data_IF_481292948728
#
_entry.id   IF_481292948728
#
_cell.length_a   1.000
_cell.length_b   1.000
_cell.length_c   1.000
_cell.angle_alpha   90.00
_cell.angle_beta   90.00
_cell.angle_gamma   90.00
#
_symmetry.space_group_name_H-M   'P 1'
#
loop_
_entity.id
_entity.type
_entity.pdbx_description
1 polymer ?
#
# COMPACT_ATOMS: atom_id res chain seq x y z
N UNK A 1 -2.33 -13.90 12.71
CA UNK A 1 -2.88 -12.80 12.08
C UNK A 1 -1.85 -11.36 12.06
N UNK A 2 -1.48 -11.60 13.96
CA UNK A 2 -0.71 -10.28 14.02
C UNK A 2 0.62 -10.17 13.16
N UNK A 3 1.34 -11.38 12.69
CA UNK A 3 2.19 -11.40 11.58
C UNK A 3 2.17 -10.64 10.53
N UNK A 4 0.59 -10.80 9.52
CA UNK A 4 0.46 -10.34 8.82
C UNK A 4 0.00 -8.50 8.87
N UNK A 5 -0.57 -8.37 10.25
CA UNK A 5 -0.80 -6.71 10.21
C UNK A 5 0.95 -6.28 10.01
N UNK A 6 2.01 -6.75 10.41
CA UNK A 6 3.13 -6.11 10.50
C UNK A 6 4.26 -5.86 8.90
N UNK A 7 3.25 -6.92 7.67
CA UNK A 7 3.41 -7.25 6.73
C UNK A 7 3.48 -5.12 6.05
N UNK A 8 4.22 -4.91 5.44
CA UNK A 8 4.69 -3.32 4.55
C UNK A 8 5.45 -3.62 3.12
N UNK A 9 4.34 -3.55 2.60
CA UNK A 9 5.24 -2.96 0.77
C UNK A 9 5.98 -1.15 0.90
N UNK A 10 6.81 -1.30 0.26
CA UNK A 10 7.14 0.40 0.31
C UNK A 10 7.04 0.14 -1.23
N UNK A 11 6.98 2.25 -1.69
CA UNK A 11 7.46 2.04 -3.02
C UNK A 11 8.48 3.50 -3.02
N UNK A 12 9.03 3.98 -4.25
CA UNK A 12 9.53 4.49 -4.73
C UNK A 12 9.34 5.97 -4.98
N UNK A 13 9.76 6.72 -4.81
CA UNK A 13 9.21 8.35 -5.22
C UNK A 13 7.77 8.08 -6.19
N UNK A 14 7.06 9.18 -5.65
CA UNK A 14 5.84 9.41 -6.90
C UNK A 14 5.23 8.09 -7.98
N UNK A 15 5.49 6.85 -7.17
CA UNK A 15 4.89 5.82 -8.14
C UNK A 15 4.36 4.88 -7.30
N UNK A 16 3.22 3.86 -7.87
CA UNK A 16 2.49 2.97 -7.37
C UNK A 16 2.93 1.73 -7.96
N UNK A 17 3.91 1.42 -8.65
CA UNK A 17 4.70 0.10 -9.01
C UNK A 17 5.48 -0.53 -8.35
N UNK A 18 4.67 -1.73 -8.27
CA UNK A 18 5.22 -2.88 -7.20
C UNK A 18 6.41 -3.59 -7.15
N UNK A 19 7.75 -3.30 -6.72
CA UNK A 19 9.62 -3.26 -7.02
C UNK A 19 8.99 -4.95 -6.98
N UNK A 20 9.65 -5.57 -7.83
CA UNK A 20 9.87 -7.16 -7.55
C UNK A 20 9.81 -7.41 -6.79
N UNK A 21 11.13 -7.11 -5.73
CA UNK A 21 11.43 -7.67 -4.47
C UNK A 21 10.25 -8.26 -3.46
N UNK A 22 9.37 -6.96 -3.83
CA UNK A 22 7.98 -6.97 -2.89
C UNK A 22 7.12 -8.62 -3.24
N UNK A 23 7.25 -9.25 -4.58
CA UNK A 23 6.28 -10.15 -4.98
C UNK A 23 6.61 -11.24 -4.42
N UNK A 24 7.45 -11.79 -3.91
CA UNK A 24 7.43 -12.84 -3.26
C UNK A 24 6.56 -13.41 -1.78
N UNK A 25 7.25 -11.67 -1.01
CA UNK A 25 5.89 -11.57 0.24
C UNK A 25 4.30 -11.99 -0.07
N UNK A 26 3.99 -11.46 -1.63
CA UNK A 26 2.91 -10.82 -2.03
C UNK A 26 2.40 -12.12 -2.12
N UNK A 27 2.83 -13.18 -3.04
CA UNK A 27 2.90 -14.09 -3.47
C UNK A 27 2.57 -15.27 -2.04
N UNK A 28 3.24 -14.98 -0.91
CA UNK A 28 2.83 -15.68 0.26
C UNK A 28 1.61 -14.92 0.86
N UNK A 29 1.39 -14.21 0.93
CA UNK A 29 -0.14 -13.49 1.39
C UNK A 29 -1.53 -13.99 0.61
N UNK A 30 -1.11 -14.34 -0.76
CA UNK A 30 -2.41 -14.99 -1.59
C UNK A 30 -2.43 -16.12 -1.38
N UNK A 31 -1.41 -16.66 -0.77
CA UNK A 31 -1.66 -18.21 -0.45
C UNK A 31 -2.20 -18.43 0.76
N UNK A 32 -1.75 -17.79 1.89
CA UNK A 32 -2.57 -17.46 2.90
C UNK A 32 -3.79 -17.24 3.03
N UNK A 33 -3.93 -16.24 2.13
CA UNK A 33 -5.81 -15.71 1.97
C UNK A 33 -6.47 -16.99 0.98
N UNK A 34 -5.73 -17.60 0.41
CA UNK A 34 -6.36 -18.75 -0.42
C UNK A 34 -6.78 -20.14 0.35
N UNK A 35 -5.60 -19.89 1.17
CA UNK A 35 -6.13 -21.47 2.38
C UNK A 35 -6.88 -20.90 3.77
N UNK A 36 -7.34 -19.55 3.94
CA UNK A 36 -8.06 -18.76 4.98
C UNK A 36 -9.13 -18.37 3.85
N UNK A 37 -10.49 -18.69 3.84
CA UNK A 37 -11.30 -18.36 2.96
C UNK A 37 -11.96 -16.82 3.55
N UNK A 38 -11.94 -17.31 5.07
CA UNK A 38 -12.77 -16.06 5.89
C UNK A 38 -11.92 -14.91 5.97
N UNK A 39 -10.88 -14.90 5.41
CA UNK A 39 -10.20 -13.36 5.91
C UNK A 39 -10.21 -12.51 5.12
N UNK A 40 -10.12 -11.54 5.09
CA UNK A 40 -10.58 -10.39 4.54
C UNK A 40 -9.28 -9.71 4.92
N UNK A 41 -9.19 -8.33 3.44
CA UNK A 41 -7.98 -7.72 3.86
C UNK A 41 -7.95 -6.38 3.55
N UNK A 42 -7.66 -5.31 4.58
CA UNK A 42 -7.68 -4.05 4.23
C UNK A 42 -6.49 -3.78 4.06
N UNK A 43 -6.23 -3.05 2.48
CA UNK A 43 -4.90 -2.38 2.25
C UNK A 43 -5.32 -0.63 2.13
N UNK A 44 -4.08 -0.18 3.26
CA UNK A 44 -4.13 1.25 3.83
C UNK A 44 -2.79 2.00 2.77
N UNK A 45 -2.80 2.75 1.68
CA UNK A 45 -1.90 3.49 0.93
C UNK A 45 -1.56 4.88 1.45
N UNK A 46 -0.29 4.80 1.91
CA UNK A 46 0.33 6.00 2.32
C UNK A 46 1.27 6.46 1.30
N UNK A 47 1.14 7.81 1.32
CA UNK A 47 2.70 9.19 0.32
C UNK A 47 3.44 9.52 1.54
N UNK A 48 4.21 10.12 1.00
CA UNK A 48 5.14 10.55 2.32
C UNK A 48 5.45 12.15 2.18
N UNK A 49 5.22 13.02 3.10
CA UNK A 49 4.96 14.09 3.15
C UNK A 49 5.97 15.14 2.24
N UNK A 50 6.60 14.82 1.37
CA UNK A 50 7.27 15.56 0.39
C UNK A 50 6.27 15.01 -0.77
N UNK A 51 5.76 14.28 -1.35
CA UNK A 51 4.70 13.85 -2.33
C UNK A 51 3.40 14.82 -1.88
N UNK A 52 2.96 14.83 -0.68
CA UNK A 52 1.91 15.68 -0.64
C UNK A 52 1.71 16.97 -0.77
N UNK A 53 2.94 17.36 -0.42
CA UNK A 53 3.71 19.03 -0.70
C UNK A 53 3.65 19.19 -2.09
N UNK A 54 4.19 18.47 -3.33
CA UNK A 54 3.93 18.13 -4.13
C UNK A 54 2.84 18.66 -5.37
N UNK A 55 1.65 18.48 -4.18
CA UNK A 55 0.16 18.62 -5.24
C UNK A 55 0.01 20.50 -5.17
N UNK A 56 0.93 20.91 -4.17
CA UNK A 56 0.96 22.72 -4.35
C UNK A 56 1.08 23.03 -5.26
N UNK A 57 2.24 22.74 -6.53
CA UNK A 57 2.99 22.76 -7.37
C UNK A 57 2.61 22.18 -8.76
N UNK A 58 1.79 21.16 -8.71
CA UNK A 58 0.96 20.44 -9.73
C UNK A 58 -0.45 19.78 -9.60
N UNK A 59 -1.10 20.77 -9.26
CA UNK A 59 -2.41 20.79 -8.68
C UNK A 59 -3.62 19.74 -9.39
N UNK A 60 -3.58 19.46 -10.06
CA UNK A 60 -3.70 18.84 -11.70
C UNK A 60 -2.88 17.16 -11.52
N UNK A 61 -2.47 17.08 -10.94
CA UNK A 61 -1.82 15.74 -11.31
C UNK A 61 -2.54 14.75 -10.71
N UNK A 62 -3.73 13.83 -11.20
CA UNK A 62 -3.90 12.94 -10.49
C UNK A 62 -2.93 11.76 -9.63
N UNK A 63 -2.18 11.45 -9.99
CA UNK A 63 -0.91 10.48 -9.81
C UNK A 63 -0.74 10.93 -7.97
N UNK A 64 -0.49 12.36 -7.75
CA UNK A 64 0.10 12.73 -6.75
C UNK A 64 -1.12 12.96 -5.99
N UNK A 65 -2.11 12.76 -6.49
CA UNK A 65 -3.54 13.62 -5.64
C UNK A 65 -3.91 11.98 -4.98
N UNK A 66 -3.88 10.93 -5.60
CA UNK A 66 -4.52 10.03 -4.94
C UNK A 66 -3.54 8.83 -5.38
N UNK A 67 -2.19 8.85 -5.08
CA UNK A 67 -1.15 7.63 -5.00
C UNK A 67 -0.96 6.81 -3.76
N UNK A 68 -1.60 7.34 -2.93
CA UNK A 68 -2.28 6.57 -1.50
C UNK A 68 -3.03 5.24 -2.48
N UNK A 69 -4.24 5.41 -2.66
CA UNK A 69 -5.25 5.13 -3.49
C UNK A 69 -4.97 4.30 -4.20
N UNK A 70 -3.39 4.54 -5.22
CA UNK A 70 -3.11 3.72 -6.47
C UNK A 70 -2.04 2.33 -5.88
N UNK A 71 -1.34 2.93 -4.85
CA UNK A 71 -0.51 2.41 -4.33
C UNK A 71 -1.34 0.95 -3.67
N UNK A 72 -2.25 1.03 -3.19
CA UNK A 72 -3.31 0.40 -2.44
C UNK A 72 -3.86 -0.20 -3.69
N UNK A 73 -4.34 0.26 -4.69
CA UNK A 73 -5.20 -0.58 -6.15
C UNK A 73 -3.75 -1.34 -6.46
N UNK A 74 -2.90 -1.09 -6.62
CA UNK A 74 -1.64 -1.74 -7.24
C UNK A 74 -1.59 -3.22 -5.89
N UNK A 75 -1.60 -3.49 -4.89
CA UNK A 75 -1.17 -4.59 -4.25
C UNK A 75 -2.73 -5.28 -4.43
N UNK A 76 -3.60 -4.60 -4.83
CA UNK A 76 -4.83 -5.46 -4.60
C UNK A 76 -4.92 -6.14 -6.02
N UNK A 77 -4.92 -5.32 -6.92
CA UNK A 77 -4.81 -5.63 -8.35
C UNK A 77 -3.70 -7.04 -8.41
N UNK A 78 -2.67 -7.04 -7.94
CA UNK A 78 -1.71 -8.16 -7.82
C UNK A 78 -2.23 -9.18 -7.20
N UNK A 79 -3.08 -9.11 -5.97
CA UNK A 79 -3.73 -10.50 -5.80
C UNK A 79 -4.92 -10.84 -5.98
N UNK A 80 -5.30 -10.00 -6.84
CA UNK A 80 -6.72 -10.62 -7.55
C UNK A 80 -6.25 -11.10 -8.39
N UNK A 81 -5.50 -10.89 -9.57
CA UNK A 81 -4.02 -11.74 -10.60
C UNK A 81 -4.18 -12.90 -10.02
N UNK A 82 -2.98 -13.45 -8.48
CA UNK A 82 -3.12 -14.54 -7.89
C UNK A 82 -4.37 -15.33 -7.67
N UNK A 83 -6.12 -15.17 -7.95
CA UNK A 83 -6.90 -15.73 -7.41
C UNK A 83 -7.57 -15.32 -5.74
N UNK A 84 -7.73 -14.03 -5.77
CA UNK A 84 -7.98 -13.76 -4.47
C UNK A 84 -9.36 -12.84 -4.93
N UNK A 85 -10.66 -13.35 -4.52
CA UNK A 85 -11.69 -12.10 -5.01
C UNK A 85 -11.41 -10.97 -4.51
N UNK A 86 -12.04 -10.01 -5.21
CA UNK A 86 -12.26 -8.92 -5.08
C UNK A 86 -12.89 -8.28 -3.91
N UNK A 87 -13.75 -9.35 -3.46
CA UNK A 87 -14.87 -8.53 -1.97
C UNK A 87 -14.06 -8.81 -0.78
N UNK A 88 -12.65 -9.51 -1.09
CA UNK A 88 -12.31 -9.71 0.09
C UNK A 88 -11.02 -8.51 0.49
N UNK A 89 -10.84 -7.57 -0.61
CA UNK A 89 -9.86 -6.82 -0.78
C UNK A 89 -10.54 -5.13 -0.77
N UNK A 90 -10.55 -4.57 0.58
CA UNK A 90 -10.35 -3.12 0.30
C UNK A 90 -9.24 -2.08 0.25
N UNK A 91 -10.03 -1.37 -0.36
CA UNK A 91 -8.54 -0.11 -0.25
C UNK A 91 -8.62 1.22 0.30
N UNK A 92 -7.76 1.87 0.80
CA UNK A 92 -7.97 3.00 1.32
C UNK A 92 -6.64 3.70 1.35
N UNK A 93 -6.97 5.11 0.77
CA UNK A 93 -5.72 6.28 0.73
C UNK A 93 -5.75 7.19 2.13
N UNK A 94 -4.92 6.87 2.93
CA UNK A 94 -4.32 7.27 3.63
C UNK A 94 -3.58 8.72 4.04
N UNK A 95 -2.99 8.58 2.78
CA UNK A 95 -2.39 10.19 2.49
C UNK A 95 -0.97 9.96 3.49
N UNK A 96 -0.62 11.06 3.86
CA UNK A 96 0.79 11.46 4.12
C UNK A 96 0.37 11.51 6.07
N UNK A 97 -0.91 11.81 6.59
CA UNK A 97 -1.31 11.93 7.87
C UNK A 97 -1.13 11.27 8.78
N UNK A 98 -0.58 10.02 8.65
CA UNK A 98 0.13 8.70 9.40
C UNK A 98 0.98 8.26 9.15
N UNK A 99 1.85 9.25 9.28
CA UNK A 99 3.29 9.11 9.14
C UNK A 99 3.98 7.31 10.51
N UNK A 100 4.77 6.16 9.21
CA UNK A 100 5.42 5.56 10.14
C UNK A 100 6.80 5.99 10.71
N UNK A 101 7.00 6.79 9.95
CA UNK A 101 8.42 7.62 10.43
C UNK A 101 8.53 9.34 10.57
N UNK A 102 8.47 10.11 11.30
CA UNK A 102 8.76 11.67 11.57
C UNK A 102 9.91 12.54 10.83
N UNK A 103 9.47 13.25 10.25
CA UNK A 103 10.47 14.50 9.79
C UNK A 103 10.75 13.89 8.02
N UNK A 104 11.55 14.40 7.74
CA UNK A 104 12.04 14.71 5.73
C UNK A 104 12.84 14.19 5.67
N UNK A 105 14.16 13.19 6.52
CA UNK A 105 15.10 12.58 5.92
C UNK A 105 14.50 11.54 4.55
N UNK A 106 15.45 11.26 4.18
CA UNK A 106 15.65 10.56 3.14
C UNK A 106 15.14 8.74 3.51
N UNK A 107 15.52 8.59 4.79
CA UNK A 107 14.61 7.35 5.61
C UNK A 107 13.92 7.57 5.80
N UNK A 108 13.26 8.38 6.42
CA UNK A 108 11.95 9.03 7.11
C UNK A 108 10.97 9.09 5.76
N UNK A 109 11.47 9.45 4.99
CA UNK A 109 10.26 9.96 3.52
C UNK A 109 10.07 8.13 3.04
N UNK A 110 11.47 7.10 2.50
CA UNK A 110 11.17 6.22 2.56
C UNK A 110 10.30 5.43 3.44
N UNK A 111 10.26 5.57 4.57
CA UNK A 111 9.23 4.49 5.66
C UNK A 111 7.88 4.64 5.09
N UNK A 112 7.40 6.13 4.95
CA UNK A 112 5.92 6.21 4.35
C UNK A 112 5.74 6.17 3.28
N UNK A 113 6.33 5.70 2.16
CA UNK A 113 5.94 5.65 1.49
C UNK A 113 5.66 4.10 0.59
N UNK A 114 4.52 3.37 1.42
CA UNK A 114 3.58 2.19 1.92
C UNK A 114 2.76 1.65 1.34
N UNK A 115 2.31 0.54 1.71
CA UNK A 115 1.00 -0.08 2.02
C UNK A 115 1.05 -0.85 3.13
N UNK A 116 -0.11 -0.75 3.76
CA UNK A 116 0.01 -1.74 5.35
C UNK A 116 -0.92 -2.31 5.24
N UNK A 117 -1.16 -3.60 5.07
CA UNK A 117 -2.36 -4.91 5.65
C UNK A 117 -2.75 -4.87 6.76
N UNK A 118 -4.04 -5.29 6.94
CA UNK A 118 -5.09 -4.71 7.95
C UNK A 118 -6.00 -6.32 8.01
N UNK A 119 -5.94 -7.36 8.53
CA UNK A 119 -6.62 -8.50 8.36
C UNK A 119 -8.11 -8.33 9.04
N UNK A 120 -8.58 -8.83 8.42
CA UNK A 120 -10.05 -8.93 9.47
C UNK A 120 -10.46 -10.06 9.21
N UNK A 121 -11.61 -10.38 9.81
CA UNK A 121 -12.28 -11.96 9.50
C UNK A 121 -13.81 -11.41 9.11
#
# INVERSE_FOLDING_TARGET
EERLKRHTIYFDVETAKIDDMFKKSLDKLALLLTENKELKLQLNGHSDKKESEAIKNDPENELLINLGNYRAKSVKDYLVKKGISSDRLTTMDAGSDQPAAPGLSMLSLAKNRRVEFIITK
#
